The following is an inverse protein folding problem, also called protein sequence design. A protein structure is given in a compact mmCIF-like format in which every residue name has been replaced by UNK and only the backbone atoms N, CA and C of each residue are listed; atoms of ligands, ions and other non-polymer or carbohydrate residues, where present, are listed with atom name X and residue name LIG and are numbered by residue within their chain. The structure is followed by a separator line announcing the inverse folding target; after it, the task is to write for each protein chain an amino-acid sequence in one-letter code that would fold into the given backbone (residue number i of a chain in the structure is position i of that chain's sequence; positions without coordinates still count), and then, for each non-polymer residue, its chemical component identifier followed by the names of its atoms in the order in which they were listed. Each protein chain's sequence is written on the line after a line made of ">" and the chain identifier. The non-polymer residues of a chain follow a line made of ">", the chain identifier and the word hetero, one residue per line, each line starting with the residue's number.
data_IF_396937437937
#
_entry.id   IF_396937437937
#
_cell.length_a   1.000
_cell.length_b   1.000
_cell.length_c   1.000
_cell.angle_alpha   90.00
_cell.angle_beta   90.00
_cell.angle_gamma   90.00
#
_symmetry.space_group_name_H-M   'P 1'
#
loop_
_entity.id
_entity.type
_entity.pdbx_description
1 polymer ?
#
# COMPACT_ATOMS: atom_id res chain seq x y z
N UNK A 1 -26.09 0.74 82.33
CA UNK A 1 -25.02 2.01 81.21
C UNK A 1 -24.23 0.63 80.30
N UNK A 2 -24.93 0.73 79.15
CA UNK A 2 -24.13 -0.55 78.39
C UNK A 2 -24.00 0.20 77.03
N UNK A 3 -22.14 0.61 76.92
CA UNK A 3 -22.01 1.83 75.65
C UNK A 3 -21.14 0.54 74.68
N UNK A 4 -22.12 1.32 73.35
CA UNK A 4 -21.80 0.27 72.68
C UNK A 4 -20.48 1.36 71.59
N UNK A 5 -19.47 0.72 70.96
CA UNK A 5 -19.04 1.31 70.22
C UNK A 5 -18.16 0.24 69.16
N UNK A 6 -19.20 0.89 68.02
CA UNK A 6 -18.36 0.35 66.66
C UNK A 6 -17.52 1.11 66.21
N UNK A 7 -16.39 0.92 66.10
CA UNK A 7 -15.43 1.78 64.95
C UNK A 7 -15.49 1.56 63.32
N UNK A 8 -16.17 2.43 62.88
CA UNK A 8 -16.19 2.54 61.45
C UNK A 8 -15.08 2.29 60.50
N UNK A 9 -14.82 1.41 59.71
CA UNK A 9 -14.03 1.32 58.67
C UNK A 9 -14.27 1.83 57.80
N UNK A 10 -13.61 2.89 57.31
CA UNK A 10 -14.33 3.63 55.53
C UNK A 10 -12.86 2.60 54.80
N UNK A 11 -13.84 2.19 54.43
CA UNK A 11 -12.92 1.40 52.86
C UNK A 11 -13.33 2.60 51.84
N UNK A 12 -11.99 3.43 51.16
CA UNK A 12 -11.94 4.48 50.25
C UNK A 12 -12.10 3.36 49.07
N UNK A 13 -12.59 3.18 48.28
CA UNK A 13 -13.15 2.18 46.92
C UNK A 13 -12.45 3.19 45.97
N UNK A 14 -11.03 3.47 46.02
CA UNK A 14 -10.85 3.62 44.50
C UNK A 14 -10.77 3.09 43.65
N UNK A 15 -11.71 3.75 43.14
CA UNK A 15 -12.42 3.62 41.54
C UNK A 15 -11.24 3.74 40.50
N UNK A 16 -10.09 3.28 40.33
CA UNK A 16 -9.64 2.66 39.50
C UNK A 16 -10.37 2.56 38.26
N UNK A 17 -10.82 4.48 37.21
CA UNK A 17 -10.76 4.30 36.24
C UNK A 17 -9.71 3.71 35.16
N UNK A 18 -10.32 1.93 34.84
CA UNK A 18 -9.60 2.05 33.51
C UNK A 18 -9.55 2.74 32.43
N UNK A 19 -8.55 3.44 32.35
CA UNK A 19 -8.43 5.20 31.20
C UNK A 19 -8.44 3.90 30.30
N UNK A 20 -9.82 4.30 29.85
CA UNK A 20 -10.25 3.84 28.15
C UNK A 20 -8.79 3.89 26.75
N UNK A 21 -7.61 3.04 27.21
CA UNK A 21 -6.34 3.32 25.92
C UNK A 21 -7.18 3.54 24.64
N UNK A 22 -7.18 5.20 23.75
CA UNK A 22 -7.69 5.20 22.74
C UNK A 22 -7.38 3.94 21.67
N UNK A 23 -8.09 3.04 21.40
CA UNK A 23 -7.68 2.01 20.67
C UNK A 23 -6.89 2.56 19.25
N UNK A 24 -6.57 2.06 18.48
CA UNK A 24 -5.35 1.90 16.89
C UNK A 24 -6.30 3.19 16.54
N UNK A 25 -5.46 3.91 15.92
CA UNK A 25 -6.45 5.37 14.93
C UNK A 25 -5.51 5.26 13.75
N UNK A 26 -6.11 5.07 12.28
CA UNK A 26 -5.35 4.78 11.31
C UNK A 26 -5.85 6.55 10.52
N UNK A 27 -5.07 7.14 9.66
CA UNK A 27 -4.73 8.47 9.03
C UNK A 27 -4.72 8.36 8.09
N UNK A 28 -4.83 8.87 7.49
CA UNK A 28 -4.65 9.06 5.45
C UNK A 28 -3.94 9.97 5.30
N UNK A 29 -2.96 9.80 4.15
CA UNK A 29 -2.40 11.18 3.32
C UNK A 29 -2.35 11.10 1.74
N UNK A 30 -3.14 11.81 0.80
CA UNK A 30 -3.19 11.30 -0.77
C UNK A 30 -1.32 12.48 -0.48
N UNK A 31 -0.61 11.61 -1.39
CA UNK A 31 0.51 12.47 -1.91
C UNK A 31 0.56 12.68 -3.75
N UNK A 32 -0.06 13.82 -3.63
CA UNK A 32 -0.53 13.72 -4.95
C UNK A 32 0.59 14.21 -6.13
N UNK A 33 0.45 14.47 -7.13
CA UNK A 33 1.56 14.38 -8.40
C UNK A 33 2.52 15.64 -8.19
N UNK A 34 3.36 14.83 -8.14
CA UNK A 34 4.15 13.89 -9.32
C UNK A 34 4.31 12.22 -8.22
N UNK A 35 3.33 12.16 -6.98
CA UNK A 35 3.51 10.81 -6.47
C UNK A 35 2.55 10.11 -6.61
N UNK A 36 1.85 10.09 -8.02
CA UNK A 36 0.74 9.46 -8.14
C UNK A 36 -0.34 9.34 -7.52
N UNK A 37 -0.60 10.32 -7.14
CA UNK A 37 -2.04 9.72 -5.91
C UNK A 37 -1.57 9.36 -4.83
N UNK A 38 -0.52 8.52 -4.96
CA UNK A 38 -0.23 7.19 -3.65
C UNK A 38 -0.73 7.61 -2.04
N UNK A 39 -1.61 6.65 -1.84
CA UNK A 39 -2.08 6.41 -0.16
C UNK A 39 -0.63 6.39 0.65
N UNK A 40 -0.20 7.55 1.60
CA UNK A 40 0.32 7.19 3.10
C UNK A 40 -0.74 7.13 4.30
N UNK A 41 -0.21 5.73 4.80
CA UNK A 41 -1.20 5.57 6.18
C UNK A 41 -0.29 5.78 7.25
N UNK A 42 -1.11 6.27 8.45
CA UNK A 42 -0.27 6.68 9.46
C UNK A 42 -1.38 6.03 10.75
N UNK A 43 -0.73 5.07 11.06
CA UNK A 43 -1.41 4.41 12.27
C UNK A 43 -0.75 4.54 13.75
N UNK A 44 -1.36 5.27 14.28
CA UNK A 44 -1.73 5.90 15.40
C UNK A 44 -1.62 4.79 16.93
N UNK A 45 -0.87 4.73 17.98
CA UNK A 45 -1.03 4.11 19.18
C UNK A 45 -1.11 4.98 20.66
N UNK A 46 -1.27 4.59 21.16
CA UNK A 46 -1.02 4.90 22.72
C UNK A 46 0.37 5.52 23.44
N UNK A 47 1.31 5.21 22.76
CA UNK A 47 2.85 5.75 22.84
C UNK A 47 3.60 5.88 21.78
N UNK A 48 3.13 5.80 20.62
CA UNK A 48 4.02 5.62 19.58
C UNK A 48 3.21 5.30 18.18
N UNK A 49 3.46 5.70 17.32
CA UNK A 49 3.01 5.49 15.76
C UNK A 49 4.27 4.77 14.86
N UNK A 50 3.52 4.50 13.35
CA UNK A 50 3.93 3.71 12.27
C UNK A 50 3.20 4.31 11.25
N UNK A 51 4.20 4.49 10.23
CA UNK A 51 3.65 4.90 8.65
C UNK A 51 4.01 3.86 7.65
N UNK A 52 3.11 3.79 6.43
CA UNK A 52 3.01 2.69 5.53
C UNK A 52 2.67 3.11 4.18
N UNK A 53 3.84 3.38 3.25
CA UNK A 53 4.20 3.86 2.43
C UNK A 53 5.28 5.10 2.15
N UNK A 54 5.87 5.77 1.37
CA UNK A 54 6.57 6.60 0.94
C UNK A 54 6.80 7.36 -0.13
N UNK A 55 6.58 8.68 -0.45
CA UNK A 55 6.40 9.21 -1.40
C UNK A 55 7.29 9.25 -3.02
N UNK A 56 7.16 8.57 -3.64
CA UNK A 56 8.02 8.81 -5.26
C UNK A 56 8.83 10.27 -4.81
N UNK A 57 8.27 11.44 -4.37
CA UNK A 57 9.23 12.58 -4.50
C UNK A 57 9.53 13.39 -3.48
N UNK A 58 10.92 14.24 -3.60
CA UNK A 58 11.13 14.98 -2.44
C UNK A 58 10.05 15.45 -1.28
N UNK A 59 9.30 16.68 -2.70
CA UNK A 59 8.24 17.35 -2.03
C UNK A 59 7.34 16.75 -1.32
N UNK A 60 6.70 15.78 -2.04
CA UNK A 60 5.48 14.85 -1.02
C UNK A 60 6.55 14.36 -0.26
N UNK A 61 7.30 13.96 0.09
CA UNK A 61 8.19 13.63 1.16
C UNK A 61 8.38 14.48 2.24
N UNK A 62 8.53 15.52 1.70
CA UNK A 62 8.50 16.91 3.04
C UNK A 62 7.38 16.92 4.01
N UNK A 63 6.41 17.12 2.79
CA UNK A 63 4.47 17.59 3.20
C UNK A 63 3.93 16.37 3.91
N UNK A 64 4.41 15.28 3.96
CA UNK A 64 4.15 13.73 4.67
C UNK A 64 4.68 14.13 5.67
N UNK A 65 6.12 14.22 5.97
CA UNK A 65 6.69 14.56 7.04
C UNK A 65 5.98 15.55 7.81
N UNK A 66 5.68 16.41 7.32
CA UNK A 66 5.19 17.86 8.07
C UNK A 66 3.95 17.76 8.41
N UNK A 67 3.12 16.80 7.89
CA UNK A 67 1.60 16.47 7.96
C UNK A 67 1.55 15.42 9.30
N UNK A 68 2.41 14.36 9.23
CA UNK A 68 2.58 13.56 10.41
C UNK A 68 3.10 14.25 11.55
N UNK A 69 3.34 15.01 11.79
CA UNK A 69 4.07 15.90 12.58
C UNK A 69 3.16 16.88 13.04
N UNK A 70 1.89 17.50 12.48
CA UNK A 70 0.98 18.16 12.89
C UNK A 70 -0.51 16.87 13.61
N UNK A 71 -0.49 15.39 12.82
CA UNK A 71 -1.44 14.88 12.82
C UNK A 71 -1.11 14.01 14.64
N UNK A 72 0.10 14.24 14.81
CA UNK A 72 0.27 13.29 16.34
C UNK A 72 1.80 14.10 16.86
N UNK A 73 1.32 13.55 18.17
CA UNK A 73 2.34 14.23 19.20
C UNK A 73 3.69 12.67 19.11
N UNK A 74 2.97 11.49 18.75
CA UNK A 74 3.43 10.17 19.28
C UNK A 74 4.75 9.98 18.01
N UNK A 75 5.64 9.42 18.99
CA UNK A 75 6.52 8.75 18.18
C UNK A 75 6.79 8.26 16.91
N UNK A 76 7.29 8.04 15.58
CA UNK A 76 7.15 7.25 14.85
C UNK A 76 8.26 6.34 14.78
N UNK A 77 7.78 4.88 15.55
CA UNK A 77 9.11 4.77 16.04
C UNK A 77 9.36 3.35 14.49
N UNK A 78 8.29 3.23 13.67
CA UNK A 78 8.62 2.36 12.25
C UNK A 78 8.47 3.06 11.23
N UNK A 79 8.41 2.86 10.01
CA UNK A 79 7.96 2.95 8.73
C UNK A 79 7.87 1.67 7.83
N UNK A 80 6.97 1.56 6.77
CA UNK A 80 7.11 0.40 5.91
C UNK A 80 6.85 0.73 4.60
N UNK A 81 7.26 -0.07 3.49
CA UNK A 81 6.75 0.01 2.09
C UNK A 81 6.23 -1.04 1.85
N UNK A 82 4.85 -1.47 1.06
CA UNK A 82 3.76 -2.26 0.89
C UNK A 82 4.59 -3.29 0.14
N UNK A 83 5.83 -2.79 -0.87
CA UNK A 83 6.27 -3.32 -2.19
C UNK A 83 7.63 -2.56 -2.54
N UNK A 84 7.86 -3.05 -3.87
CA UNK A 84 9.11 -2.35 -4.88
C UNK A 84 8.73 -1.25 -5.45
N UNK A 85 7.65 -0.89 -6.03
CA UNK A 85 6.99 0.24 -6.73
C UNK A 85 8.01 1.69 -6.40
N UNK A 86 8.43 2.56 -7.16
CA UNK A 86 9.09 3.75 -7.20
C UNK A 86 8.14 4.36 -6.03
N UNK A 87 7.33 4.71 -6.19
CA UNK A 87 6.56 5.69 -5.62
C UNK A 87 5.85 5.30 -4.17
N UNK A 88 5.88 4.28 -3.78
CA UNK A 88 6.07 3.56 -2.10
C UNK A 88 7.49 3.86 -1.62
N UNK A 89 8.37 4.01 -1.96
CA UNK A 89 9.53 4.19 -1.32
C UNK A 89 10.59 5.40 -1.52
N UNK A 90 11.19 5.43 -2.75
CA UNK A 90 12.23 6.02 -3.62
C UNK A 90 12.75 7.37 -3.00
N UNK A 91 11.78 8.35 -2.85
CA UNK A 91 12.26 9.44 -1.91
C UNK A 91 12.06 9.23 -0.11
N UNK A 92 11.46 8.44 0.29
CA UNK A 92 11.75 8.12 1.66
C UNK A 92 12.56 8.46 2.49
N UNK A 93 13.76 8.42 2.04
CA UNK A 93 14.88 9.47 2.83
C UNK A 93 14.98 10.24 2.99
N UNK A 94 13.66 11.18 2.52
CA UNK A 94 14.00 12.43 2.65
C UNK A 94 12.83 12.39 3.96
N UNK A 95 11.91 12.13 3.61
CA UNK A 95 10.81 11.56 4.81
C UNK A 95 11.63 11.07 6.40
N UNK A 96 12.47 10.13 6.69
CA UNK A 96 13.23 9.39 7.74
C UNK A 96 14.00 10.61 8.11
N UNK A 97 14.80 11.52 7.12
CA UNK A 97 15.40 12.61 7.84
C UNK A 97 14.91 13.29 8.85
N UNK A 98 13.61 13.29 8.53
CA UNK A 98 12.65 14.27 9.82
C UNK A 98 12.02 13.24 10.90
N UNK A 99 12.29 11.62 10.93
CA UNK A 99 12.29 10.98 11.67
C UNK A 99 13.38 9.79 11.91
N UNK A 100 14.51 10.23 12.24
CA UNK A 100 16.06 9.65 12.97
C UNK A 100 15.73 8.71 13.49
N UNK A 101 14.94 8.55 14.65
CA UNK A 101 14.72 7.13 15.16
C UNK A 101 13.57 6.16 14.66
N UNK A 102 13.31 6.13 13.50
CA UNK A 102 11.96 5.59 13.06
C UNK A 102 13.01 4.34 11.96
N UNK A 103 12.45 3.03 12.25
CA UNK A 103 13.31 2.09 11.52
C UNK A 103 12.33 1.72 9.73
N UNK A 104 13.13 1.56 9.05
CA UNK A 104 12.34 1.33 7.72
C UNK A 104 12.15 -0.37 7.43
N UNK A 105 11.14 -0.80 7.17
CA UNK A 105 11.09 -2.28 7.06
C UNK A 105 10.09 -2.45 5.37
N UNK A 106 10.51 -4.02 5.26
CA UNK A 106 9.71 -4.47 4.12
C UNK A 106 9.82 -5.66 4.15
N UNK A 107 9.23 -7.08 3.53
CA UNK A 107 9.32 -7.91 3.52
C UNK A 107 10.53 -8.33 2.85
N UNK A 108 11.37 -9.44 3.35
CA UNK A 108 12.41 -9.50 2.41
C UNK A 108 12.37 -10.04 1.21
N UNK A 109 11.77 -9.89 0.27
CA UNK A 109 11.62 -9.86 -1.66
C UNK A 109 11.41 -8.45 -1.66
N UNK A 110 10.54 -7.60 -1.18
CA UNK A 110 10.78 -6.06 -1.18
C UNK A 110 12.10 -5.55 -1.34
N UNK A 111 12.37 -5.74 0.04
CA UNK A 111 14.04 -5.02 0.52
C UNK A 111 15.13 -5.93 -0.23
N UNK A 112 14.74 -6.70 -0.80
CA UNK A 112 15.54 -7.23 -1.65
C UNK A 112 15.63 -6.49 -3.31
N UNK A 113 14.76 -6.58 -3.60
CA UNK A 113 14.33 -5.84 -4.96
C UNK A 113 14.71 -4.33 -5.12
N UNK A 114 14.06 -4.02 -3.91
CA UNK A 114 14.38 -2.42 -3.59
C UNK A 114 16.54 -1.68 -3.52
N UNK A 115 16.91 -2.87 -3.08
CA UNK A 115 17.95 -2.58 -3.07
C UNK A 115 18.66 -2.84 -4.33
N UNK A 116 18.43 -3.92 -5.25
CA UNK A 116 19.17 -3.74 -6.39
C UNK A 116 18.51 -3.03 -7.55
N UNK A 117 17.05 -2.31 -7.66
CA UNK A 117 16.37 -2.03 -8.39
C UNK A 117 16.66 -0.04 -8.11
N UNK A 118 16.79 0.55 -7.02
CA UNK A 118 17.05 1.99 -6.32
C UNK A 118 17.64 3.02 -7.12
N UNK A 119 18.62 2.28 -7.24
CA UNK A 119 19.49 3.34 -8.51
C UNK A 119 19.33 3.19 -9.80
N UNK A 120 18.62 2.65 -10.61
CA UNK A 120 18.45 2.78 -11.80
C UNK A 120 16.91 3.41 -11.19
N UNK A 121 16.29 3.02 -10.61
CA UNK A 121 15.07 3.71 -10.72
C UNK A 121 15.35 5.84 -10.14
N UNK A 122 16.20 5.51 -9.53
CA UNK A 122 16.36 6.81 -9.45
C UNK A 122 17.24 7.63 -10.80
N UNK A 123 17.79 7.04 -11.05
CA UNK A 123 18.28 7.40 -12.88
C UNK A 123 16.87 8.14 -13.53
N UNK A 124 16.35 6.94 -13.30
CA UNK A 124 14.85 6.91 -14.69
C UNK A 124 14.36 8.19 -14.49
N UNK A 125 13.95 8.19 -12.38
CA UNK A 125 12.74 9.32 -12.12
C UNK A 125 13.65 10.55 -11.93
N UNK A 126 14.85 10.76 -12.13
CA UNK A 126 15.45 12.02 -12.25
C UNK A 126 15.16 12.32 -13.63
N UNK A 127 15.59 11.44 -14.63
CA UNK A 127 15.44 11.90 -15.90
C UNK A 127 14.36 12.20 -16.50
N UNK A 128 12.75 12.31 -15.81
CA UNK A 128 11.21 12.30 -15.82
C UNK A 128 11.09 13.50 -15.08
N UNK A 129 11.66 13.70 -14.21
CA UNK A 129 10.94 14.73 -13.18
C UNK A 129 11.39 15.81 -12.82
N UNK A 130 13.86 15.51 -12.73
CA UNK A 130 14.48 16.83 -12.44
C UNK A 130 15.11 16.06 -11.32
N UNK A 131 16.37 16.49 -11.12
CA UNK A 131 17.16 15.63 -10.49
C UNK A 131 17.11 16.09 -9.15
N UNK A 132 16.48 17.28 -8.57
CA UNK A 132 16.38 17.82 -7.78
C UNK A 132 14.79 17.45 -6.89
N UNK A 133 14.13 16.56 -8.05
CA UNK A 133 12.71 15.81 -7.69
C UNK A 133 13.32 14.85 -6.67
N UNK A 134 14.45 14.03 -6.83
CA UNK A 134 14.68 12.26 -6.41
C UNK A 134 15.52 12.86 -5.37
N UNK A 135 15.49 12.09 -4.64
CA UNK A 135 17.03 11.97 -3.68
C UNK A 135 17.81 11.11 -4.68
N UNK A 136 19.01 10.97 -4.22
CA UNK A 136 20.33 10.70 -4.90
C UNK A 136 20.81 9.39 -4.11
N UNK A 137 20.19 9.03 -2.86
CA UNK A 137 20.04 7.55 -2.17
C UNK A 137 19.11 7.21 -1.59
N UNK A 138 18.44 6.20 -2.34
CA UNK A 138 17.18 5.92 -1.34
C UNK A 138 17.41 5.02 -0.31
N UNK A 139 16.70 5.18 0.48
CA UNK A 139 16.54 4.39 1.66
C UNK A 139 16.14 2.78 1.63
N UNK A 140 17.26 2.26 2.52
CA UNK A 140 16.42 0.57 1.65
C UNK A 140 16.26 -0.02 2.68
N UNK A 141 14.79 -0.51 2.91
CA UNK A 141 14.18 -1.31 3.96
C UNK A 141 15.10 -1.96 4.56
N UNK A 142 14.39 -2.42 6.09
CA UNK A 142 15.38 -3.68 6.42
C UNK A 142 14.24 -5.18 6.34
N UNK A 143 14.02 -5.98 6.02
CA UNK A 143 13.73 -7.24 6.65
C UNK A 143 13.06 -7.64 7.34
N UNK A 144 12.03 -7.15 7.66
CA UNK A 144 11.25 -7.51 8.47
C UNK A 144 10.25 -8.86 8.76
N UNK A 145 10.83 -10.22 9.29
CA UNK A 145 10.85 -11.52 9.19
C UNK A 145 9.80 -12.06 10.13
N UNK A 146 8.85 -11.18 10.85
CA UNK A 146 7.66 -11.63 11.66
C UNK A 146 6.10 -11.39 11.07
N UNK A 147 5.74 -11.97 11.62
CA UNK A 147 3.61 -11.80 10.59
C UNK A 147 2.92 -10.28 11.23
N UNK A 148 3.29 -10.74 12.31
CA UNK A 148 2.81 -9.16 13.10
C UNK A 148 3.51 -8.13 13.99
N UNK A 149 3.09 -7.30 14.29
CA UNK A 149 3.71 -6.62 15.35
C UNK A 149 2.82 -5.62 16.38
N UNK A 150 3.06 -4.97 17.36
CA UNK A 150 2.24 -4.34 18.19
C UNK A 150 3.11 -3.06 18.70
N UNK A 151 2.32 -1.94 18.87
CA UNK A 151 3.16 -0.39 19.09
C UNK A 151 2.73 -0.73 20.68
N UNK A 152 4.41 0.25 21.08
CA UNK A 152 4.01 0.46 22.71
C UNK A 152 2.91 0.51 23.37
N UNK A 153 1.88 0.03 24.48
CA UNK A 153 0.84 0.86 24.84
C UNK A 153 -0.45 -0.21 24.61
N UNK A 154 0.04 -1.18 22.99
CA UNK A 154 -1.28 -1.23 22.65
C UNK A 154 -1.12 -2.86 22.47
N UNK A 155 -0.47 -3.59 23.27
CA UNK A 155 -0.07 -5.15 22.96
C UNK A 155 -0.63 -5.95 22.56
N UNK A 156 -2.67 -5.92 23.15
CA UNK A 156 -3.55 -6.24 22.77
C UNK A 156 -3.93 -6.25 21.45
N UNK A 157 -3.74 -5.40 20.24
CA UNK A 157 -3.75 -4.70 19.15
C UNK A 157 -2.60 -4.89 18.28
N UNK A 158 -2.66 -6.18 17.61
CA UNK A 158 -1.76 -6.44 16.99
C UNK A 158 -2.25 -5.87 15.47
N UNK A 159 -1.22 -5.38 14.65
CA UNK A 159 -1.05 -5.00 13.36
C UNK A 159 0.17 -6.26 12.61
N UNK A 160 -0.97 -7.08 11.81
CA UNK A 160 -0.72 -8.55 10.96
C UNK A 160 -0.09 -7.85 9.60
N UNK A 161 1.27 -8.43 9.27
CA UNK A 161 1.56 -8.27 8.23
C UNK A 161 1.31 -9.44 7.46
N UNK A 162 1.13 -9.81 5.88
CA UNK A 162 0.61 -10.59 5.85
C UNK A 162 1.37 -10.88 3.86
N UNK A 163 2.01 -11.26 3.50
CA UNK A 163 3.22 -11.74 2.78
C UNK A 163 3.38 -13.24 2.67
N UNK A 164 4.39 -13.25 1.34
CA UNK A 164 4.29 -12.42 0.08
C UNK A 164 2.57 -12.67 -0.84
N UNK A 165 2.05 -12.20 -1.39
CA UNK A 165 1.07 -12.05 -2.01
C UNK A 165 1.28 -11.19 -3.39
N UNK A 166 0.69 -11.74 -4.33
CA UNK A 166 0.78 -11.24 -5.78
C UNK A 166 -0.44 -10.04 -5.92
N UNK A 167 -0.43 -8.99 -6.50
CA UNK A 167 -0.79 -8.19 -7.07
C UNK A 167 -0.86 -7.44 -8.29
N UNK A 168 -0.57 -6.39 -8.26
CA UNK A 168 0.17 -5.92 -9.82
C UNK A 168 1.27 -5.56 -9.55
N UNK A 169 2.42 -6.99 -8.49
CA UNK A 169 3.65 -7.11 -8.40
C UNK A 169 3.61 -8.72 -7.81
N UNK A 170 4.65 -9.19 -7.48
CA UNK A 170 5.14 -10.42 -6.78
C UNK A 170 4.94 -10.28 -5.50
N UNK A 171 5.65 -9.12 -5.08
CA UNK A 171 6.59 -9.12 -3.24
C UNK A 171 5.35 -8.10 -2.66
N UNK A 172 3.89 -8.26 -3.00
CA UNK A 172 3.10 -7.39 -2.14
C UNK A 172 3.16 -7.94 -0.57
N UNK A 173 3.02 -6.98 0.27
CA UNK A 173 2.52 -7.16 1.57
C UNK A 173 1.08 -6.57 1.94
N UNK A 174 0.15 -6.65 2.63
CA UNK A 174 -0.52 -5.91 3.39
C UNK A 174 -0.72 -5.73 4.80
N UNK A 175 -1.19 -5.00 4.91
CA UNK A 175 -1.10 -4.72 6.67
C UNK A 175 -2.86 -4.97 7.37
N UNK A 176 -2.75 -6.02 8.18
CA UNK A 176 -4.33 -5.94 8.80
C UNK A 176 -4.35 -5.63 10.19
N UNK A 177 -5.06 -4.90 10.38
CA UNK A 177 -5.57 -4.31 11.92
C UNK A 177 -7.34 -4.73 12.28
N UNK A 178 -7.09 -5.86 13.25
CA UNK A 178 -8.37 -6.19 13.46
C UNK A 178 -9.09 -5.73 14.20
N UNK A 179 -8.25 -4.46 15.39
CA UNK A 179 -9.17 -3.92 16.06
C UNK A 179 -9.79 -2.65 15.77
N UNK A 180 -9.42 -2.35 14.71
CA UNK A 180 -10.25 -1.00 13.88
C UNK A 180 -10.53 -1.53 12.43
N UNK A 181 -10.97 -2.70 12.46
CA UNK A 181 -11.21 -3.49 10.96
C UNK A 181 -11.00 -3.10 9.88
N UNK A 182 -8.94 -2.55 9.67
CA UNK A 182 -8.94 -1.56 8.78
C UNK A 182 -7.83 -2.67 8.01
N UNK A 183 -7.84 -2.64 6.34
CA UNK A 183 -6.89 -3.23 5.99
C UNK A 183 -6.17 -2.13 4.87
N UNK A 184 -4.72 -2.04 5.48
CA UNK A 184 -3.74 -1.28 4.16
C UNK A 184 -3.42 -2.30 3.15
N UNK A 185 -4.18 -1.79 1.75
CA UNK A 185 -4.21 -3.29 0.72
C UNK A 185 -2.27 -2.26 -0.16
N UNK A 186 -1.80 -1.49 0.25
CA UNK A 186 -1.00 -1.00 -1.10
C UNK A 186 -1.70 -1.08 -2.58
N UNK A 187 -1.31 -1.69 -3.67
CA UNK A 187 -1.73 -1.52 -4.92
C UNK A 187 -1.85 -3.09 -4.79
N UNK A 188 -2.50 -4.03 -4.15
CA UNK A 188 -3.53 -4.81 -3.67
C UNK A 188 -4.62 -4.25 -4.00
N UNK A 189 -5.00 -3.28 -3.78
CA UNK A 189 -6.44 -2.43 -4.28
C UNK A 189 -6.05 -0.91 -4.66
N UNK A 190 -6.90 -0.52 -5.74
CA UNK A 190 -6.99 0.54 -6.18
C UNK A 190 -7.90 1.65 -6.08
N UNK A 191 -8.00 2.90 -5.57
CA UNK A 191 -9.36 3.39 -6.07
C UNK A 191 -10.02 3.49 -6.74
N UNK A 192 -11.33 3.86 -6.72
CA UNK A 192 -11.89 3.55 -8.01
C UNK A 192 -12.10 4.81 -9.11
N UNK A 193 -11.53 5.91 -8.73
CA UNK A 193 -11.48 7.00 -9.71
C UNK A 193 -10.15 6.41 -10.65
N UNK A 194 -9.48 5.41 -10.79
CA UNK A 194 -8.06 5.55 -11.16
C UNK A 194 -8.25 4.17 -11.94
N UNK A 195 -7.31 4.54 -13.26
CA UNK A 195 -6.95 3.34 -14.04
C UNK A 195 -6.09 2.36 -13.07
N UNK A 196 -5.27 0.93 -13.30
CA UNK A 196 -4.58 0.57 -12.41
C UNK A 196 -3.41 0.25 -13.02
N UNK A 197 -2.16 -0.15 -12.43
CA UNK A 197 -1.33 -0.45 -12.86
C UNK A 197 -0.95 -2.39 -13.33
N UNK A 198 -1.30 -2.24 -14.86
CA UNK A 198 -1.02 -3.80 -14.97
C UNK A 198 0.28 -4.10 -15.95
N UNK A 199 1.09 -3.57 -15.85
CA UNK A 199 2.29 -3.43 -16.90
C UNK A 199 3.35 -4.86 -16.41
N UNK A 200 3.29 -4.87 -14.99
CA UNK A 200 3.88 -6.23 -14.48
C UNK A 200 2.68 -7.58 -14.39
N UNK A 201 1.59 -7.34 -14.79
CA UNK A 201 0.97 -8.50 -15.42
C UNK A 201 1.47 -9.63 -16.88
N UNK A 202 2.48 -9.63 -16.20
CA UNK A 202 3.49 -10.43 -17.66
C UNK A 202 3.06 -11.58 -17.98
N UNK A 203 2.13 -12.63 -17.15
CA UNK A 203 1.41 -13.82 -17.06
C UNK A 203 -0.45 -13.90 -16.89
N UNK A 204 -0.74 -15.12 -17.42
CA UNK A 204 -2.41 -15.37 -16.64
C UNK A 204 -2.19 -15.58 -15.37
N UNK A 205 -1.34 -16.36 -15.02
CA UNK A 205 -0.73 -16.97 -13.73
C UNK A 205 -0.67 -15.59 -12.82
N UNK A 206 -0.17 -14.37 -12.62
CA UNK A 206 0.20 -13.24 -12.29
C UNK A 206 -1.55 -12.65 -11.98
N UNK A 207 -2.41 -12.46 -13.06
CA UNK A 207 -3.55 -11.98 -13.25
C UNK A 207 -4.30 -12.83 -12.33
N UNK A 208 -4.46 -14.10 -12.86
CA UNK A 208 -5.50 -14.88 -11.56
C UNK A 208 -4.94 -14.76 -9.90
N UNK A 209 -3.28 -15.01 -9.69
CA UNK A 209 -3.01 -14.63 -8.58
C UNK A 209 -3.45 -13.37 -8.35
N UNK A 210 -3.37 -12.31 -8.22
CA UNK A 210 -4.00 -10.96 -7.87
C UNK A 210 -5.36 -11.34 -7.27
N UNK A 211 -6.31 -11.87 -8.51
CA UNK A 211 -7.79 -11.82 -7.99
C UNK A 211 -7.73 -12.93 -7.26
N UNK A 212 -6.61 -13.76 -6.92
CA UNK A 212 -7.01 -14.81 -5.20
C UNK A 212 -6.39 -13.63 -4.27
N UNK A 213 -5.66 -12.87 -4.27
CA UNK A 213 -5.21 -12.06 -3.14
C UNK A 213 -6.43 -11.13 -2.92
N UNK A 214 -7.10 -9.99 -4.03
CA UNK A 214 -8.33 -9.97 -3.54
C UNK A 214 -9.61 -10.61 -3.18
N UNK A 215 -9.76 -12.17 -3.21
CA UNK A 215 -10.81 -12.97 -2.27
C UNK A 215 -10.38 -13.43 -0.91
N UNK A 216 -8.70 -13.48 -0.54
CA UNK A 216 -8.07 -13.52 0.92
C UNK A 216 -8.61 -11.98 1.25
N UNK A 217 -8.27 -10.71 1.14
CA UNK A 217 -8.73 -9.75 1.59
C UNK A 217 -10.53 -9.75 1.34
N UNK A 218 -11.25 -10.16 0.98
CA UNK A 218 -12.76 -10.02 1.26
C UNK A 218 -13.22 -10.77 2.03
N UNK A 219 -12.02 -12.16 2.31
CA UNK A 219 -12.44 -13.13 3.32
C UNK A 219 -11.73 -12.73 5.23
N UNK A 220 -11.14 -11.58 4.80
CA UNK A 220 -10.80 -11.20 6.19
C UNK A 220 -12.23 -10.55 6.45
N UNK A 221 -13.02 -10.00 5.86
CA UNK A 221 -14.51 -8.84 6.41
C UNK A 221 -13.82 -7.15 6.88
N UNK A 222 -13.01 -7.16 6.14
CA UNK A 222 -12.58 -5.26 6.67
C UNK A 222 -13.41 -4.30 6.09
N UNK A 223 -13.74 -3.87 7.20
CA UNK A 223 -14.62 -2.49 7.46
C UNK A 223 -14.40 -1.28 6.57
N UNK A 224 -12.56 -1.22 6.52
CA UNK A 224 -12.03 -0.72 5.62
C UNK A 224 -11.13 -1.03 5.00
N UNK A 225 -10.92 -0.81 3.79
CA UNK A 225 -9.81 -0.96 2.83
C UNK A 225 -9.22 0.24 1.98
N UNK A 226 -7.75 0.48 2.71
CA UNK A 226 -6.94 1.69 2.07
C UNK A 226 -6.09 0.84 1.05
N UNK A 227 -6.95 1.48 -0.45
CA UNK A 227 -6.00 1.21 -1.61
C UNK A 227 -4.62 2.32 -1.61
N UNK A 228 -3.65 1.57 -2.62
CA UNK A 228 -2.37 2.07 -2.99
C UNK A 228 -2.63 3.58 -3.31
N UNK A 229 -3.26 3.60 -4.09
CA UNK A 229 -3.46 5.04 -5.00
C UNK A 229 -5.56 5.71 -5.05
N UNK A 230 -5.65 6.81 -4.55
CA UNK A 230 -6.73 7.31 -4.66
C UNK A 230 -7.05 8.90 -5.04
N UNK A 231 -7.80 8.95 -5.74
CA UNK A 231 -7.91 10.72 -6.05
C UNK A 231 -8.99 11.09 -5.09
N UNK A 232 -9.64 10.39 -4.22
CA UNK A 232 -9.70 11.21 -2.65
C UNK A 232 -10.13 10.26 -1.85
N UNK A 233 -9.94 10.30 -0.40
CA UNK A 233 -10.51 9.68 0.66
C UNK A 233 -11.73 9.88 1.02
N UNK A 234 -12.17 9.75 0.17
CA UNK A 234 -14.09 9.56 0.52
C UNK A 234 -13.97 8.01 0.25
N UNK A 235 -15.20 7.29 0.96
CA UNK A 235 -15.46 5.52 0.45
C UNK A 235 -14.03 4.37 0.78
N UNK A 236 -13.06 4.76 1.33
CA UNK A 236 -12.97 3.49 1.94
C UNK A 236 -13.70 2.11 2.32
N UNK A 237 -14.84 2.48 2.84
CA UNK A 237 -15.67 1.39 3.40
C UNK A 237 -16.48 0.62 2.96
N UNK A 238 -16.77 0.90 1.72
CA UNK A 238 -17.97 0.13 0.87
C UNK A 238 -17.65 -1.05 0.30
N UNK A 239 -16.61 -1.13 -0.04
CA UNK A 239 -15.67 -2.25 -1.16
C UNK A 239 -15.95 -2.16 -2.27
N UNK A 240 -16.31 -1.22 -2.95
CA UNK A 240 -16.31 -1.04 -4.26
C UNK A 240 -15.18 -0.48 -4.72
N UNK A 241 -14.20 -0.41 -4.29
CA UNK A 241 -12.44 -0.26 -4.64
C UNK A 241 -12.17 -1.79 -5.21
N UNK A 242 -12.88 -2.57 -3.92
CA UNK A 242 -12.39 -4.04 -4.48
C UNK A 242 -13.22 -4.76 -5.70
N UNK A 243 -13.89 -4.24 -5.85
CA UNK A 243 -15.40 -4.96 -6.83
C UNK A 243 -14.40 -3.88 -8.40
N UNK A 244 -13.95 -2.46 -7.78
CA UNK A 244 -13.78 -1.42 -9.34
C UNK A 244 -12.01 -2.51 -9.67
N UNK A 245 -11.35 -2.80 -9.20
CA UNK A 245 -9.95 -3.50 -9.08
C UNK A 245 -10.26 -5.09 -9.52
N UNK A 246 -11.04 -5.87 -9.25
CA UNK A 246 -11.47 -7.38 -9.31
C UNK A 246 -11.35 -7.22 -11.28
N UNK A 247 -13.06 -6.22 -11.43
CA UNK A 247 -13.57 -5.85 -12.74
C UNK A 247 -12.87 -5.35 -13.89
N UNK A 248 -11.63 -4.68 -13.36
CA UNK A 248 -10.47 -3.96 -14.06
C UNK A 248 -9.82 -5.07 -14.72
N UNK A 249 -9.59 -6.42 -13.78
CA UNK A 249 -8.39 -7.02 -14.20
C UNK A 249 -9.12 -8.34 -14.90
N UNK A 250 -10.78 -8.49 -14.80
CA UNK A 250 -11.19 -9.28 -15.33
C UNK A 250 -11.42 -8.99 -17.04
N UNK A 251 -11.70 -7.31 -16.62
CA UNK A 251 -11.50 -6.86 -18.62
C UNK A 251 -10.47 -7.29 -19.13
N UNK A 252 -8.87 -7.09 -18.26
CA UNK A 252 -7.48 -6.87 -19.16
C UNK A 252 -7.76 -8.29 -19.37
N UNK A 253 -8.36 -9.51 -18.92
CA UNK A 253 -8.10 -10.98 -19.32
C UNK A 253 -8.98 -11.03 -20.47
N UNK A 254 -10.05 -10.61 -20.40
CA UNK A 254 -10.97 -10.71 -21.65
C UNK A 254 -10.50 -10.23 -22.59
N UNK A 255 -10.35 -8.79 -22.76
CA UNK A 255 -10.16 -7.74 -23.69
C UNK A 255 -8.33 -7.66 -24.14
N UNK A 256 -7.57 -7.80 -23.54
CA UNK A 256 -6.26 -8.12 -23.64
C UNK A 256 -5.63 -9.66 -23.48
N UNK A 257 -5.72 -10.16 -22.93
CA UNK A 257 -4.59 -11.13 -22.01
C UNK A 257 -4.86 -11.93 -22.93
N UNK A 258 -5.92 -12.33 -22.83
CA UNK A 258 -7.06 -13.72 -23.72
C UNK A 258 -6.41 -13.62 -25.70
N UNK A 259 -6.26 -12.06 -26.19
CA UNK A 259 -5.80 -12.26 -27.49
C UNK A 259 -4.51 -12.49 -27.67
N UNK A 260 -3.23 -12.59 -26.38
CA UNK A 260 -1.53 -12.64 -26.76
C UNK A 260 -1.36 -11.49 -27.09
N UNK A 261 0.12 -11.37 -26.81
CA UNK A 261 0.81 -10.44 -26.38
C UNK A 261 0.95 -9.66 -28.20
N UNK A 262 0.96 -8.07 -28.22
CA UNK A 262 0.91 -8.06 -29.64
C UNK A 262 -0.29 -8.26 -30.50
N UNK A 263 -1.25 -8.46 -29.86
CA UNK A 263 -2.47 -8.74 -31.14
C UNK A 263 -3.14 -7.43 -30.77
N UNK A 264 -3.03 -6.54 -30.34
CA UNK A 264 -3.85 -4.81 -30.20
C UNK A 264 -2.91 -4.06 -30.21
N UNK A 265 -2.81 -2.88 -30.20
CA UNK A 265 -1.98 -1.66 -30.59
C UNK A 265 -2.19 -0.69 -28.93
N UNK A 266 -1.26 -0.16 -28.40
CA UNK A 266 -1.66 0.75 -27.42
C UNK A 266 -2.75 1.63 -27.65
N UNK A 267 -3.20 2.19 -28.80
CA UNK A 267 -4.45 2.95 -28.71
C UNK A 267 -5.53 2.01 -28.88
N UNK A 268 -5.75 1.46 -29.24
CA UNK A 268 -6.74 0.29 -29.29
C UNK A 268 -6.87 -0.54 -27.70
N UNK A 269 -5.89 -0.64 -26.89
CA UNK A 269 -5.97 -1.09 -25.60
C UNK A 269 -6.78 -0.15 -24.44
N UNK A 270 -5.92 1.21 -24.96
CA UNK A 270 -6.05 2.39 -24.17
C UNK A 270 -8.12 3.13 -24.43
N UNK A 271 -8.70 3.02 -25.59
CA UNK A 271 -9.18 2.88 -26.40
C UNK A 271 -10.42 1.88 -25.40
N UNK A 272 -10.19 0.58 -25.58
CA UNK A 272 -10.95 -1.09 -24.59
C UNK A 272 -11.12 0.21 -23.04
N UNK A 273 -10.61 0.26 -22.38
CA UNK A 273 -10.23 0.69 -20.87
C UNK A 273 -10.52 1.94 -20.86
N UNK A 274 -10.66 3.10 -21.99
CA UNK A 274 -11.75 4.16 -21.46
C UNK A 274 -13.29 4.07 -21.77
N UNK A 275 -13.24 3.05 -22.64
CA UNK A 275 -14.90 2.75 -22.85
C UNK A 275 -15.66 1.62 -21.91
N UNK A 276 -14.65 0.90 -21.11
CA UNK A 276 -15.34 0.25 -20.03
C UNK A 276 -15.13 0.46 -18.78
N UNK A 277 -13.91 1.91 -18.59
CA UNK A 277 -14.31 2.59 -17.01
C UNK A 277 -13.81 4.01 -17.69
N UNK A 278 -15.20 4.65 -18.26
CA UNK A 278 -15.76 6.00 -18.42
C UNK A 278 -15.65 7.10 -17.30
N UNK A 279 -14.26 7.92 -17.87
CA UNK A 279 -14.20 9.10 -16.88
C UNK A 279 -12.71 9.30 -16.38
N UNK A 280 -12.09 7.81 -16.13
CA UNK A 280 -10.90 7.85 -15.27
C UNK A 280 -9.51 9.28 -15.65
N UNK A 281 -9.87 9.19 -17.33
CA UNK A 281 -8.71 9.68 -17.83
C UNK A 281 -8.55 11.19 -17.35
N UNK A 282 -9.55 11.78 -16.34
CA UNK A 282 -9.36 13.12 -16.25
C UNK A 282 -8.57 13.40 -14.74
N UNK A 283 -7.72 12.24 -14.56
CA UNK A 283 -6.89 12.23 -13.60
C UNK A 283 -5.30 11.77 -14.72
N UNK A 284 -4.63 12.87 -14.23
CA UNK A 284 -3.24 12.66 -14.75
C UNK A 284 -2.39 11.69 -14.35
N UNK A 285 -2.58 10.93 -13.43
CA UNK A 285 -2.43 9.76 -12.64
C UNK A 285 -2.67 8.68 -12.78
N UNK A 286 -4.34 8.70 -13.55
CA UNK A 286 -4.84 7.60 -14.36
C UNK A 286 -4.60 7.19 -15.74
N UNK A 287 -4.23 8.91 -16.20
CA UNK A 287 -3.87 8.49 -17.56
C UNK A 287 -2.35 8.24 -18.11
N UNK A 288 -1.51 8.20 -17.19
CA UNK A 288 -0.44 7.22 -17.14
C UNK A 288 -0.71 5.74 -16.86
N UNK A 289 -1.13 5.53 -15.76
CA UNK A 289 -1.53 4.31 -15.54
C UNK A 289 -2.00 3.29 -16.55
N UNK A 290 -3.04 3.71 -17.24
CA UNK A 290 -3.05 3.49 -18.56
C UNK A 290 -2.23 3.34 -19.63
N UNK A 291 -1.85 4.97 -20.03
CA UNK A 291 -0.85 4.66 -20.76
C UNK A 291 0.36 3.85 -20.74
N UNK A 292 0.89 3.55 -19.81
CA UNK A 292 2.05 2.70 -19.84
C UNK A 292 1.24 0.81 -19.89
N UNK A 293 0.17 0.43 -19.34
CA UNK A 293 -0.15 -0.26 -19.59
C UNK A 293 -0.48 -0.74 -21.26
N UNK A 294 -0.81 0.23 -21.65
CA UNK A 294 -1.33 0.29 -23.35
C UNK A 294 0.28 0.26 -23.82
N UNK A 295 1.30 0.76 -23.74
CA UNK A 295 2.59 0.88 -23.71
C UNK A 295 3.01 -0.46 -23.70
N UNK A 296 2.88 -1.03 -22.63
CA UNK A 296 3.53 -2.26 -22.04
C UNK A 296 2.91 -4.00 -23.20
N UNK A 297 1.66 -3.54 -23.59
CA UNK A 297 1.15 -4.99 -24.09
C UNK A 297 0.51 -4.82 -25.49
N UNK A 298 0.81 -3.92 -26.03
CA UNK A 298 -0.01 -3.12 -27.25
C UNK A 298 1.73 -3.16 -28.49
N UNK A 299 1.10 -3.50 -29.67
CA UNK A 299 2.19 -3.81 -30.74
C UNK A 299 2.86 -2.84 -31.07
N UNK A 300 4.17 -2.87 -30.75
CA UNK A 300 5.42 -1.55 -31.12
C UNK A 300 4.98 -0.47 -29.93
N UNK A 301 4.72 -0.83 -29.10
CA UNK A 301 4.41 0.55 -27.89
C UNK A 301 5.90 0.04 -27.02
N UNK A 302 6.34 0.75 -26.01
CA UNK A 302 7.81 0.88 -25.51
C UNK A 302 7.03 -0.09 -24.30
N UNK A 303 7.94 -1.36 -24.31
CA UNK A 303 8.07 -1.83 -23.14
C UNK A 303 8.99 -1.28 -21.66
N UNK A 304 8.18 -1.75 -20.89
CA UNK A 304 9.50 -1.08 -19.42
C UNK A 304 10.65 -2.30 -19.42
N UNK A 305 11.74 -1.46 -18.85
CA UNK A 305 12.89 -1.93 -18.51
C UNK A 305 12.89 -2.71 -17.21
N UNK A 306 12.94 -4.14 -17.00
CA UNK A 306 12.93 -5.01 -15.79
C UNK A 306 14.28 -5.44 -15.57
N UNK A 307 14.60 -5.00 -14.04
CA UNK A 307 16.00 -5.70 -13.39
C UNK A 307 15.60 -7.04 -13.52
N UNK A 308 14.40 -7.87 -13.36
CA UNK A 308 14.03 -9.44 -12.95
C UNK A 308 13.03 -9.49 -14.02
N UNK A 309 13.07 -11.31 -14.26
CA UNK A 309 12.22 -11.96 -14.78
C UNK A 309 11.01 -11.99 -14.03
N UNK A 310 9.79 -10.99 -14.59
CA UNK A 310 8.59 -11.29 -13.90
C UNK A 310 7.52 -12.61 -14.09
N UNK A 311 8.07 -12.57 -16.03
CA UNK A 311 7.57 -13.88 -16.62
C UNK A 311 8.02 -15.02 -16.46
N UNK A 312 8.56 -15.41 -15.56
CA UNK A 312 9.24 -16.69 -15.03
C UNK A 312 8.28 -17.16 -13.71
N UNK A 313 7.56 -15.75 -13.47
CA UNK A 313 6.67 -16.82 -12.04
C UNK A 313 5.35 -16.77 -12.96
N UNK A 314 5.31 -18.51 -13.35
CA UNK A 314 4.17 -18.65 -13.62
C UNK A 314 3.96 -20.50 -13.09
N UNK A 315 4.06 -20.59 -11.86
CA UNK A 315 3.96 -21.78 -11.14
C UNK A 315 3.25 -21.37 -10.43
N UNK A 316 1.76 -21.77 -10.81
CA UNK A 316 0.53 -21.54 -9.97
C UNK A 316 0.40 -22.07 -8.50
N UNK A 317 1.11 -23.24 -8.20
CA UNK A 317 1.19 -23.59 -6.73
C UNK A 317 1.74 -22.82 -5.84
N UNK A 318 2.82 -22.30 -5.86
CA UNK A 318 3.56 -20.73 -5.18
C UNK A 318 2.79 -19.22 -5.53
N UNK A 319 2.00 -19.58 -6.35
CA UNK A 319 0.80 -18.08 -7.19
C UNK A 319 -0.30 -18.49 -5.92
N UNK A 320 -0.86 -19.52 -6.03
CA UNK A 320 -2.23 -19.92 -5.69
C UNK A 320 -1.78 -19.80 -4.29
N UNK A 321 -1.15 -19.93 -3.13
CA UNK A 321 -1.14 -20.34 -1.97
C UNK A 321 -2.30 -19.53 -1.06
N UNK A 322 -2.57 -18.54 -1.62
CA UNK A 322 -3.71 -17.66 -0.98
C UNK A 322 -5.44 -18.35 -1.58
N UNK A 323 -5.49 -19.61 -2.24
CA UNK A 323 -6.82 -19.80 -3.04
C UNK A 323 -7.38 -20.75 -2.02
N UNK A 324 -8.39 -19.67 -2.01
CA UNK A 324 -9.45 -20.21 -0.57
C UNK A 324 -10.70 -20.91 -1.31
N UNK A 325 -10.31 -22.30 -1.23
CA UNK A 325 -11.39 -22.91 -1.79
C UNK A 325 -12.53 -23.45 -1.19
#
# INVERSE_FOLDING_TARGET
>A
MLGKYAASVLVCASTIRAACTPGLRAEHFINSAPSLDMVSTLVIGSEAAVIFDLPLAIPQAVALADWVKNTTDKPVIAAFTTHFHPDHYLSGAAFLDRFPDANFYANAQTASLIKNDAAERISIWKSILGDDAIVDVAAVPVPFNFTFFTLPGDESSPIHLISPLVADTIDKMIFWIPSISTLIAGDAVYGRGLHLWLADMLSPALTQAWLSTLEFIESLSPKKVIPGHATSLESFSDGADIEHTRRYIEVFQEQVEAKGKDALTPAEISEIFDSQFPGLLASSTSALLLNVTSEEFGRGGTRLARTFDLASFNDTQQLAGWNLK
#
